data_IF_512877637479
#
_entry.id   IF_512877637479
#
_cell.length_a   1.000
_cell.length_b   1.000
_cell.length_c   1.000
_cell.angle_alpha   90.00
_cell.angle_beta   90.00
_cell.angle_gamma   90.00
#
_symmetry.space_group_name_H-M   'P 1'
#
loop_
_entity.id
_entity.type
_entity.pdbx_description
1 polymer ?
#
# COMPACT_ATOMS: atom_id res chain seq x y z
N UNK A 1 3.50 15.68 -4.61
CA UNK A 1 5.03 15.14 -4.07
C UNK A 1 5.93 15.32 -2.55
N UNK A 2 5.45 16.95 -2.28
CA UNK A 2 5.90 17.03 -0.98
C UNK A 2 5.04 16.52 0.50
N UNK A 3 4.17 16.05 -0.18
CA UNK A 3 2.86 14.92 0.88
C UNK A 3 3.57 13.54 1.04
N UNK A 4 4.39 13.26 0.45
CA UNK A 4 4.94 11.83 0.37
C UNK A 4 6.39 12.01 1.24
N UNK A 5 6.72 13.22 1.29
CA UNK A 5 8.45 13.27 1.89
C UNK A 5 7.86 13.53 3.15
N UNK A 6 6.79 14.38 3.83
CA UNK A 6 6.26 14.14 5.27
C UNK A 6 6.20 12.86 5.50
N UNK A 7 5.54 12.26 4.56
CA UNK A 7 4.96 10.70 5.20
C UNK A 7 6.40 9.95 5.19
N UNK A 8 7.73 9.90 5.02
CA UNK A 8 8.78 9.56 4.78
C UNK A 8 9.58 10.15 6.31
N UNK A 9 9.14 10.95 6.43
CA UNK A 9 9.76 11.65 8.18
C UNK A 9 8.67 11.07 9.22
N UNK A 10 7.12 11.02 8.71
CA UNK A 10 6.16 10.05 9.58
C UNK A 10 6.55 8.75 9.88
N UNK A 11 6.91 7.63 8.51
CA UNK A 11 7.04 6.90 8.56
C UNK A 11 8.24 6.31 9.75
N UNK A 12 9.22 7.07 10.08
CA UNK A 12 10.12 6.42 11.11
C UNK A 12 9.97 6.88 12.22
N UNK A 13 8.53 7.50 12.79
CA UNK A 13 7.62 7.75 13.39
C UNK A 13 7.17 6.29 14.29
N UNK A 14 6.04 5.64 12.66
CA UNK A 14 5.27 4.51 12.91
C UNK A 14 6.19 3.37 13.03
N UNK A 15 7.44 3.19 12.97
CA UNK A 15 8.64 2.06 13.11
C UNK A 15 9.12 2.30 14.70
N UNK A 16 9.23 3.58 14.88
CA UNK A 16 9.27 3.58 16.77
C UNK A 16 8.37 3.25 17.44
N UNK A 17 7.23 4.06 17.29
CA UNK A 17 5.94 4.31 18.48
C UNK A 17 5.10 2.78 18.39
N UNK A 18 5.22 2.06 17.00
CA UNK A 18 4.13 0.93 17.21
C UNK A 18 5.00 -0.23 17.89
N UNK A 19 5.85 -0.16 18.41
CA UNK A 19 6.92 -1.26 19.46
C UNK A 19 6.46 -1.01 20.72
N UNK A 20 5.49 0.69 21.29
CA UNK A 20 5.12 0.55 22.70
C UNK A 20 3.83 0.51 23.14
N UNK A 21 3.36 0.57 22.22
CA UNK A 21 1.53 0.81 22.69
C UNK A 21 0.15 0.02 22.26
N UNK A 22 0.79 -1.77 22.07
CA UNK A 22 0.31 -2.45 22.01
C UNK A 22 0.35 -3.42 23.42
N UNK A 23 -0.93 -3.91 24.17
CA UNK A 23 -0.99 -4.76 25.00
C UNK A 23 -0.25 -6.52 24.65
N UNK A 24 1.12 -6.56 25.12
CA UNK A 24 1.78 -7.38 24.67
C UNK A 24 1.88 -8.93 25.40
N UNK A 25 0.54 -8.82 25.35
CA UNK A 25 0.66 -10.39 26.61
C UNK A 25 0.60 -11.68 25.91
N UNK A 26 1.12 -11.98 24.40
CA UNK A 26 0.75 -12.67 23.67
C UNK A 26 1.66 -13.56 22.47
N UNK A 27 2.88 -12.29 22.26
CA UNK A 27 3.50 -12.41 21.05
C UNK A 27 4.58 -13.11 21.87
N UNK A 28 5.16 -13.94 21.07
CA UNK A 28 6.28 -14.81 20.87
C UNK A 28 7.56 -13.58 20.71
N UNK A 29 8.63 -13.58 21.69
CA UNK A 29 9.24 -13.05 22.02
C UNK A 29 10.19 -12.83 20.56
N UNK A 30 10.51 -11.72 20.02
CA UNK A 30 11.31 -11.85 18.95
C UNK A 30 12.15 -12.83 18.70
N UNK A 31 12.60 -13.12 17.89
CA UNK A 31 13.97 -14.09 17.82
C UNK A 31 15.22 -13.48 17.71
N UNK A 32 15.94 -13.84 18.23
CA UNK A 32 17.56 -12.79 17.91
C UNK A 32 17.74 -12.79 16.93
N UNK A 33 18.25 -11.69 16.66
CA UNK A 33 19.30 -11.38 14.62
C UNK A 33 20.22 -11.94 14.72
N UNK A 34 20.59 -12.40 13.55
CA UNK A 34 21.92 -13.09 13.08
C UNK A 34 22.47 -11.94 12.98
N UNK A 35 23.92 -12.82 12.93
CA UNK A 35 25.09 -12.00 12.50
C UNK A 35 24.96 -11.52 11.20
N UNK A 36 24.70 -11.57 10.19
CA UNK A 36 24.39 -11.49 9.16
C UNK A 36 23.29 -9.88 9.10
N UNK A 37 22.27 -10.08 10.28
CA UNK A 37 21.31 -8.96 10.28
C UNK A 37 21.56 -8.04 10.77
N UNK A 38 22.95 -8.49 11.78
CA UNK A 38 23.25 -7.50 12.67
C UNK A 38 24.47 -6.44 11.76
N UNK A 39 25.44 -7.00 10.99
CA UNK A 39 25.94 -6.85 10.06
C UNK A 39 24.83 -5.49 8.68
N UNK A 40 24.42 -6.44 8.84
CA UNK A 40 23.62 -5.36 7.19
C UNK A 40 22.83 -4.38 8.09
N UNK A 41 22.37 -4.20 9.32
CA UNK A 41 21.87 -3.18 9.94
C UNK A 41 22.76 -2.10 10.56
N UNK A 42 24.16 -2.39 10.90
CA UNK A 42 25.03 -1.17 11.21
C UNK A 42 25.19 -0.63 9.42
N UNK A 43 25.09 -1.16 8.58
CA UNK A 43 25.71 -0.34 7.32
C UNK A 43 24.71 0.74 7.18
N UNK A 44 23.32 0.56 7.85
CA UNK A 44 22.71 2.08 7.62
C UNK A 44 22.36 2.84 8.84
N UNK A 45 23.48 2.46 10.25
CA UNK A 45 23.82 3.51 10.98
C UNK A 45 23.86 4.91 10.33
N UNK A 46 24.89 5.65 9.97
CA UNK A 46 25.36 7.06 9.35
C UNK A 46 23.67 7.36 9.04
N UNK A 47 23.14 6.72 8.37
CA UNK A 47 21.93 6.93 7.55
C UNK A 47 20.50 7.61 8.50
N UNK A 48 20.73 7.13 9.44
CA UNK A 48 19.46 6.77 10.99
C UNK A 48 19.73 8.15 11.66
N UNK A 49 21.17 8.07 12.11
CA UNK A 49 21.33 9.28 12.91
C UNK A 49 21.25 10.78 12.15
N UNK A 50 21.87 10.62 10.53
CA UNK A 50 21.22 12.35 9.93
C UNK A 50 19.91 12.09 9.92
N UNK A 51 19.62 11.14 9.41
CA UNK A 51 17.40 10.74 9.36
C UNK A 51 17.38 11.52 10.81
N UNK A 52 17.38 11.21 12.41
CA UNK A 52 17.14 11.64 13.45
C UNK A 52 17.16 12.84 13.39
N UNK A 53 18.53 13.41 13.08
CA UNK A 53 18.57 14.86 13.11
C UNK A 53 17.69 15.58 12.07
N UNK A 54 17.49 15.69 11.13
CA UNK A 54 16.88 15.84 10.00
C UNK A 54 15.10 15.94 10.57
N UNK A 55 15.08 14.80 11.49
CA UNK A 55 13.72 15.00 12.28
C UNK A 55 13.45 15.84 13.50
N UNK A 56 15.09 15.91 14.28
CA UNK A 56 14.74 17.13 15.18
C UNK A 56 14.21 18.24 15.10
N UNK A 57 15.16 19.02 13.49
CA UNK A 57 14.80 20.30 13.19
C UNK A 57 13.70 20.55 12.45
N UNK A 58 13.20 19.32 12.09
CA UNK A 58 11.53 19.35 11.42
C UNK A 58 10.45 19.49 12.90
N UNK A 59 11.00 18.81 13.69
CA UNK A 59 9.88 19.11 15.05
C UNK A 59 9.64 20.52 15.50
N UNK A 60 10.75 21.32 15.51
CA UNK A 60 11.04 22.65 15.71
C UNK A 60 10.74 23.72 15.19
N UNK A 61 10.44 22.97 13.31
CA UNK A 61 9.53 24.35 12.58
C UNK A 61 8.29 24.52 13.18
N UNK A 62 7.70 25.97 13.12
CA UNK A 62 6.35 26.44 12.98
C UNK A 62 5.63 25.98 12.26
N UNK A 63 4.27 25.97 12.69
CA UNK A 63 3.66 25.23 11.69
C UNK A 63 3.19 26.30 10.73
N UNK A 64 3.67 27.07 10.31
CA UNK A 64 3.76 28.28 9.18
C UNK A 64 5.24 27.64 8.20
N UNK A 65 6.24 27.50 8.96
CA UNK A 65 7.14 27.32 8.36
C UNK A 65 7.07 25.47 7.92
N UNK A 66 6.22 24.49 8.69
CA UNK A 66 5.78 23.49 7.65
C UNK A 66 4.98 23.55 6.79
N UNK A 67 4.11 24.63 6.35
CA UNK A 67 3.78 24.36 5.09
C UNK A 67 4.50 24.72 3.84
N UNK A 68 5.39 25.91 3.86
CA UNK A 68 6.67 26.47 3.00
C UNK A 68 7.37 27.55 3.63
N UNK A 69 8.99 26.95 3.77
CA UNK A 69 10.22 27.44 4.50
C UNK A 69 11.31 27.22 3.36
N UNK A 70 12.17 27.99 3.04
CA UNK A 70 13.69 27.49 2.78
C UNK A 70 14.44 26.52 3.34
N UNK A 71 14.01 26.39 4.82
CA UNK A 71 14.20 25.50 5.80
C UNK A 71 13.81 24.10 5.87
N UNK A 72 12.30 23.98 5.47
CA UNK A 72 11.77 22.53 5.11
C UNK A 72 12.25 21.93 3.79
N UNK A 73 12.33 23.50 2.97
CA UNK A 73 12.39 22.51 1.40
C UNK A 73 13.85 21.88 1.24
N UNK A 74 15.24 22.21 2.44
CA UNK A 74 16.32 22.36 2.87
C UNK A 74 16.09 20.30 3.77
N UNK A 75 15.63 20.31 4.59
CA UNK A 75 14.93 19.18 4.88
C UNK A 75 14.33 17.90 4.58
N UNK A 76 13.85 18.48 2.90
CA UNK A 76 13.13 17.79 2.12
C UNK A 76 13.91 17.23 1.39
N UNK A 77 15.00 18.19 0.55
CA UNK A 77 16.38 17.89 -0.24
C UNK A 77 17.46 16.82 0.67
N UNK A 78 17.52 17.06 1.90
CA UNK A 78 18.36 16.44 2.42
C UNK A 78 17.74 15.19 3.03
N UNK A 79 16.81 14.81 3.31
CA UNK A 79 15.33 13.42 3.22
C UNK A 79 15.70 12.53 2.24
N UNK A 80 15.56 13.14 0.89
CA UNK A 80 15.56 12.40 -0.23
C UNK A 80 17.25 11.95 -0.53
N UNK A 81 18.18 12.66 -0.24
CA UNK A 81 19.53 12.20 -0.22
C UNK A 81 20.07 10.84 0.65
N UNK A 82 18.97 11.01 1.68
CA UNK A 82 19.25 9.87 2.91
C UNK A 82 18.76 8.59 2.25
N UNK A 83 17.18 8.87 1.86
CA UNK A 83 16.64 7.65 1.36
C UNK A 83 16.99 7.03 -0.05
N UNK A 84 18.04 8.16 -0.70
CA UNK A 84 18.48 7.73 -2.05
C UNK A 84 20.09 6.62 -1.61
N UNK A 85 20.33 7.05 -0.77
CA UNK A 85 21.90 6.34 -0.24
C UNK A 85 21.54 5.03 0.43
N UNK A 86 20.36 4.91 1.30
CA UNK A 86 19.57 3.73 2.24
C UNK A 86 19.24 2.50 0.59
N UNK A 87 18.97 3.33 -0.38
CA UNK A 87 18.54 2.72 -1.31
C UNK A 87 19.66 1.63 -1.78
N UNK A 88 20.73 2.36 -2.21
CA UNK A 88 22.37 2.21 -2.66
C UNK A 88 22.64 1.29 -1.61
N UNK A 89 22.41 1.09 -0.41
CA UNK A 89 23.10 0.54 0.38
C UNK A 89 22.23 -1.03 -0.14
N UNK A 90 21.11 -0.76 0.38
CA UNK A 90 20.05 -2.35 -0.48
C UNK A 90 20.52 -2.86 -1.53
N UNK A 91 20.84 -2.29 -2.48
CA UNK A 91 21.04 -2.44 -3.49
C UNK A 91 22.27 -2.91 -3.94
N UNK A 92 23.57 -2.31 -3.37
CA UNK A 92 25.26 -3.25 -3.09
C UNK A 92 25.03 -4.53 -2.10
N UNK A 93 24.19 -4.50 -1.38
CA UNK A 93 23.85 -5.45 -0.19
C UNK A 93 23.59 -6.96 -1.25
N UNK A 94 22.48 -6.86 -1.94
CA UNK A 94 22.08 -7.83 -3.15
C UNK A 94 23.16 -8.45 -4.00
N UNK A 95 23.68 -7.26 -4.44
CA UNK A 95 25.17 -7.36 -5.44
C UNK A 95 26.06 -8.53 -4.57
N UNK A 96 26.50 -8.51 -3.63
CA UNK A 96 27.29 -9.06 -2.62
C UNK A 96 26.84 -10.50 -2.04
N UNK A 97 25.47 -10.37 -1.79
CA UNK A 97 24.87 -11.76 -1.30
C UNK A 97 23.71 -12.45 -1.78
N UNK A 98 23.77 -12.70 -2.95
CA UNK A 98 23.13 -13.52 -3.88
C UNK A 98 22.85 -14.72 -3.63
N UNK A 99 23.47 -15.30 -2.36
CA UNK A 99 23.71 -16.78 -2.01
C UNK A 99 22.97 -16.48 -0.44
N UNK A 100 22.44 -15.70 -0.16
CA UNK A 100 21.81 -15.83 1.28
C UNK A 100 20.34 -15.23 1.13
N UNK A 101 19.60 -16.10 1.59
CA UNK A 101 18.19 -16.41 2.40
C UNK A 101 17.76 -14.58 2.88
N UNK A 102 18.87 -14.07 3.40
CA UNK A 102 18.15 -13.01 3.78
C UNK A 102 18.26 -12.28 2.69
N UNK A 103 18.46 -11.90 1.82
CA UNK A 103 18.47 -11.29 0.64
C UNK A 103 16.99 -10.90 -0.20
N UNK A 104 16.20 -11.92 0.23
CA UNK A 104 14.69 -11.68 -0.28
C UNK A 104 14.03 -10.97 1.25
N UNK A 105 14.36 -10.83 2.11
CA UNK A 105 14.10 -9.68 2.66
C UNK A 105 14.41 -8.31 2.55
N UNK A 106 15.61 -8.36 2.16
CA UNK A 106 16.18 -7.12 1.60
C UNK A 106 15.64 -6.30 0.40
N UNK A 107 15.19 -7.36 -0.47
CA UNK A 107 14.05 -7.28 -1.52
C UNK A 107 13.19 -6.28 -1.33
N UNK A 108 11.91 -7.07 -0.34
CA UNK A 108 11.21 -6.14 0.09
C UNK A 108 11.32 -4.87 0.84
N UNK A 109 12.63 -4.92 1.53
CA UNK A 109 12.62 -3.25 1.78
C UNK A 109 12.85 -2.35 0.64
N UNK A 110 13.17 -2.59 -0.38
CA UNK A 110 13.46 -1.50 -1.99
C UNK A 110 12.31 -1.08 -1.87
N UNK A 111 11.31 -1.60 -2.05
CA UNK A 111 9.87 -0.94 -2.31
C UNK A 111 9.67 -0.47 -0.87
N UNK A 112 10.27 0.32 0.01
CA UNK A 112 10.10 0.85 1.19
C UNK A 112 9.07 -0.15 2.72
N UNK A 113 9.67 -1.36 2.23
CA UNK A 113 8.42 -2.49 2.76
C UNK A 113 7.40 -2.10 2.80
N UNK A 114 6.77 -2.24 1.28
CA UNK A 114 5.53 -1.61 0.90
C UNK A 114 4.79 -3.14 1.03
N UNK A 115 3.49 -3.10 1.98
CA UNK A 115 2.58 -4.18 1.93
C UNK A 115 2.20 -4.58 0.95
N UNK A 116 2.37 -4.39 -0.17
CA UNK A 116 2.29 -4.54 -1.58
C UNK A 116 3.27 -4.67 -2.27
N UNK A 117 3.27 -6.02 -2.78
CA UNK A 117 4.45 -6.14 -4.04
C UNK A 117 4.30 -5.55 -4.90
N UNK A 118 5.87 -4.82 -5.39
CA UNK A 118 5.95 -4.59 -6.65
C UNK A 118 6.78 -5.46 -8.15
N UNK A 119 5.76 -6.37 -8.63
CA UNK A 119 6.49 -7.05 -9.61
C UNK A 119 7.91 -6.29 -10.39
N UNK A 120 7.21 -5.33 -10.69
CA UNK A 120 8.33 -4.58 -11.64
C UNK A 120 9.39 -4.09 -11.30
N UNK A 121 9.71 -4.26 -9.80
CA UNK A 121 11.10 -3.84 -9.14
C UNK A 121 11.57 -4.99 -8.46
N UNK A 122 10.44 -6.07 -8.00
CA UNK A 122 11.13 -7.25 -7.05
C UNK A 122 11.29 -8.30 -7.95
N UNK A 123 11.17 -8.58 -9.38
CA UNK A 123 11.18 -9.33 -10.06
C UNK A 123 12.90 -10.02 -10.19
N UNK A 124 13.31 -8.08 -11.05
CA UNK A 124 14.73 -8.30 -12.01
C UNK A 124 15.79 -8.51 -10.54
N UNK A 125 14.85 -8.40 -9.04
CA UNK A 125 15.99 -8.61 -7.75
C UNK A 125 16.27 -9.66 -7.67
N UNK A 126 14.81 -10.54 -7.47
CA UNK A 126 14.65 -12.04 -7.38
C UNK A 126 15.67 -12.96 -8.09
N UNK A 127 15.67 -12.43 -9.42
CA UNK A 127 16.47 -13.26 -10.81
C UNK A 127 17.82 -13.35 -10.44
N UNK A 128 18.31 -12.49 -9.94
CA UNK A 128 19.39 -12.37 -9.52
C UNK A 128 20.38 -13.26 -8.50
N UNK A 129 19.75 -13.40 -8.11
CA UNK A 129 20.02 -14.45 -6.56
C UNK A 129 20.15 -15.66 -7.25
N UNK A 130 20.98 -16.27 -6.15
CA UNK A 130 21.75 -17.55 -6.37
C UNK A 130 20.02 -18.83 -6.77
N UNK A 131 20.62 -19.91 -7.81
CA UNK A 131 19.18 -21.04 -7.48
C UNK A 131 19.43 -21.85 -6.30
N UNK A 132 20.44 -22.07 -5.92
CA UNK A 132 19.85 -21.93 -3.89
C UNK A 132 19.16 -21.47 -3.18
N UNK A 133 19.16 -20.09 -3.34
CA UNK A 133 18.14 -19.18 -2.77
C UNK A 133 16.42 -18.83 -2.96
N UNK A 134 16.73 -19.37 -4.55
CA UNK A 134 15.19 -19.75 -5.58
C UNK A 134 14.67 -20.67 -5.04
N UNK A 135 15.42 -22.03 -4.50
CA UNK A 135 14.84 -23.28 -4.15
C UNK A 135 14.54 -23.87 -3.10
N UNK A 136 15.07 -22.21 -2.47
CA UNK A 136 14.42 -22.34 -0.47
C UNK A 136 13.17 -22.51 -0.50
N UNK A 137 12.87 -22.54 0.61
CA UNK A 137 11.57 -22.53 1.41
C UNK A 137 10.85 -21.02 1.21
N UNK A 138 12.00 -20.35 1.75
CA UNK A 138 11.27 -18.75 1.13
C UNK A 138 11.03 -18.44 -0.22
N UNK A 139 12.23 -18.68 -1.17
CA UNK A 139 12.57 -18.81 -2.31
C UNK A 139 11.35 -19.14 -2.99
N UNK A 140 10.88 -20.03 -2.46
CA UNK A 140 9.53 -20.69 -3.33
C UNK A 140 8.12 -19.98 -2.79
N UNK A 141 8.57 -19.11 -1.38
CA UNK A 141 7.36 -18.91 -1.06
C UNK A 141 6.85 -17.18 -1.41
N UNK A 142 8.46 -16.67 -2.01
CA UNK A 142 8.82 -15.29 -2.86
C UNK A 142 8.33 -15.17 -4.09
N UNK A 143 8.24 -16.43 -4.69
CA UNK A 143 7.92 -16.97 -5.91
C UNK A 143 6.49 -16.62 -6.32
N UNK A 144 5.82 -17.65 -5.69
CA UNK A 144 4.65 -17.04 -5.56
C UNK A 144 3.83 -15.88 -5.39
N UNK A 145 4.62 -15.08 -4.13
CA UNK A 145 3.63 -13.71 -3.98
C UNK A 145 4.06 -13.10 -5.26
N UNK A 146 5.36 -12.72 -5.99
CA UNK A 146 6.15 -12.48 -6.90
C UNK A 146 4.67 -12.94 -8.01
N UNK A 147 4.38 -14.54 -8.48
CA UNK A 147 3.79 -14.03 -9.76
C UNK A 147 1.86 -13.84 -9.58
N UNK A 148 1.61 -13.93 -7.85
CA UNK A 148 0.48 -13.04 -7.94
C UNK A 148 0.62 -11.34 -8.28
N UNK A 149 1.48 -11.34 -7.36
CA UNK A 149 2.09 -9.56 -8.08
C UNK A 149 1.43 -9.11 -9.42
N UNK A 150 2.37 -10.07 -10.16
CA UNK A 150 2.40 -9.73 -11.62
C UNK A 150 0.98 -9.77 -12.29
N UNK A 151 0.59 -11.16 -11.68
CA UNK A 151 -1.35 -10.84 -12.19
C UNK A 151 -2.04 -9.91 -11.99
N UNK A 152 -1.61 -9.12 -10.76
CA UNK A 152 -2.49 -7.79 -10.30
C UNK A 152 -1.19 -6.59 -10.40
N UNK A 153 -1.04 -6.58 -11.75
CA UNK A 153 0.00 -6.11 -12.16
C UNK A 153 -0.54 -4.61 -13.21
N UNK A 154 -0.42 -3.33 -13.12
CA UNK A 154 -0.65 -2.40 -14.21
C UNK A 154 -0.46 -2.94 -15.50
N UNK A 155 -1.64 -3.32 -16.74
CA UNK A 155 -1.72 -3.28 -17.78
C UNK A 155 -2.42 -4.74 -17.61
N UNK A 156 -2.87 -5.61 -16.61
CA UNK A 156 -3.07 -7.13 -16.58
C UNK A 156 -4.77 -7.07 -16.36
N UNK A 157 -5.79 -8.00 -16.94
CA UNK A 157 -6.77 -8.16 -16.11
C UNK A 157 -6.97 -8.28 -15.13
N UNK A 158 -7.95 -7.19 -14.85
CA UNK A 158 -8.72 -7.18 -13.49
C UNK A 158 -9.50 -8.75 -12.99
N UNK A 159 -8.79 -9.37 -11.81
CA UNK A 159 -9.85 -10.61 -11.07
C UNK A 159 -11.18 -9.75 -11.00
N UNK A 160 -11.94 -11.05 -11.89
CA UNK A 160 -13.64 -10.77 -11.47
C UNK A 160 -13.93 -11.11 -9.92
N UNK A 161 -14.94 -10.57 -9.67
CA UNK A 161 -16.15 -11.23 -8.70
C UNK A 161 -17.19 -10.71 -9.03
N UNK A 162 -18.25 -11.57 -8.25
CA UNK A 162 -19.47 -11.22 -8.11
C UNK A 162 -19.70 -11.47 -6.31
N UNK A 163 -20.79 -10.48 -5.69
CA UNK A 163 -20.58 -10.31 -4.58
C UNK A 163 -21.76 -9.68 -4.13
N UNK A 164 -22.92 -9.86 -2.99
CA UNK A 164 -24.17 -9.40 -2.29
C UNK A 164 -23.47 -8.27 -1.98
N UNK A 165 -25.08 -7.48 -2.25
CA UNK A 165 -24.69 -5.65 -1.77
C UNK A 165 -25.22 -6.19 -0.48
N UNK A 166 -25.95 -4.53 -0.18
CA UNK A 166 -26.21 -4.62 1.85
C UNK A 166 -27.73 -4.72 1.45
N UNK A 167 -28.40 -5.35 0.15
CA UNK A 167 -29.70 -5.36 0.02
C UNK A 167 -29.62 -7.21 -0.21
N UNK A 168 -27.95 -7.87 -0.47
CA UNK A 168 -28.28 -9.16 -0.93
C UNK A 168 -28.24 -9.32 -2.10
N UNK A 169 -28.36 -8.41 -3.01
CA UNK A 169 -28.62 -8.41 -4.58
C UNK A 169 -27.09 -8.72 -4.89
N UNK A 170 -26.73 -9.82 -6.05
CA UNK A 170 -25.71 -9.85 -6.92
C UNK A 170 -24.95 -8.74 -7.31
N UNK A 171 -24.08 -8.43 -6.71
CA UNK A 171 -23.26 -7.02 -7.91
C UNK A 171 -21.59 -7.82 -9.13
N UNK A 172 -21.64 -7.80 -9.66
CA UNK A 172 -20.51 -8.43 -10.12
C UNK A 172 -19.70 -6.97 -11.15
N UNK A 173 -18.43 -7.53 -11.06
CA UNK A 173 -17.54 -6.37 -11.49
C UNK A 173 -17.38 -6.13 -13.21
N UNK A 174 -18.00 -7.28 -13.58
CA UNK A 174 -18.57 -6.94 -14.93
C UNK A 174 -19.94 -6.53 -15.27
N UNK A 175 -20.70 -6.29 -14.61
CA UNK A 175 -21.82 -5.50 -14.77
C UNK A 175 -21.29 -4.14 -15.01
N UNK A 176 -20.23 -3.32 -14.44
CA UNK A 176 -19.71 -2.45 -14.85
C UNK A 176 -18.64 -2.37 -15.99
N UNK A 177 -18.61 -3.32 -16.85
CA UNK A 177 -17.57 -3.02 -18.05
C UNK A 177 -18.07 -2.21 -19.09
N UNK A 178 -17.03 -1.28 -20.06
CA UNK A 178 -17.50 0.21 -20.68
C UNK A 178 -17.03 1.37 -19.39
N UNK A 179 -16.99 1.02 -18.26
CA UNK A 179 -16.74 2.13 -17.57
C UNK A 179 -15.06 1.98 -16.45
N UNK A 180 -14.93 3.36 -16.21
CA UNK A 180 -13.73 3.07 -15.28
C UNK A 180 -14.64 2.99 -13.97
N UNK A 181 -13.43 1.96 -13.26
CA UNK A 181 -14.22 1.52 -11.89
C UNK A 181 -12.94 1.49 -11.01
N UNK A 182 -13.21 2.25 -9.88
CA UNK A 182 -12.61 2.16 -9.00
C UNK A 182 -13.07 0.96 -7.85
N UNK A 183 -12.40 0.24 -7.84
CA UNK A 183 -12.22 -1.63 -6.51
C UNK A 183 -11.81 -0.92 -5.43
N UNK A 184 -12.85 -0.29 -4.74
CA UNK A 184 -11.93 -0.21 -3.42
C UNK A 184 -12.48 -1.38 -2.27
N UNK A 185 -11.02 -1.33 -1.77
CA UNK A 185 -11.12 -2.57 -0.22
C UNK A 185 -11.42 -2.19 0.93
N UNK A 186 -12.15 -1.69 1.73
CA UNK A 186 -12.08 -1.22 3.33
C UNK A 186 -13.28 -1.89 4.40
N UNK A 187 -13.13 -1.57 5.25
CA UNK A 187 -14.29 -1.98 6.32
C UNK A 187 -13.87 -0.91 7.31
N UNK A 188 -15.32 -0.58 7.97
CA UNK A 188 -16.00 -0.24 9.30
C UNK A 188 -15.01 0.28 10.21
N UNK A 189 -14.27 -1.02 10.62
CA UNK A 189 -13.32 -0.56 11.68
C UNK A 189 -11.95 0.04 11.12
N UNK A 190 -11.81 0.32 9.64
CA UNK A 190 -10.34 0.70 9.28
C UNK A 190 -10.97 2.35 9.76
N UNK A 191 -9.69 2.99 10.43
CA UNK A 191 -10.22 4.24 10.72
C UNK A 191 -8.90 5.12 9.47
N UNK A 192 -8.28 4.68 8.86
CA UNK A 192 -7.51 5.23 7.54
C UNK A 192 -8.58 5.14 6.13
N UNK A 193 -9.17 4.14 6.02
CA UNK A 193 -10.12 3.67 5.26
C UNK A 193 -11.17 4.76 5.14
N UNK A 194 -11.77 4.86 6.61
CA UNK A 194 -13.03 6.17 6.58
C UNK A 194 -12.26 7.87 6.66
N UNK A 195 -11.03 7.73 7.17
CA UNK A 195 -10.51 9.26 6.93
C UNK A 195 -10.32 9.50 4.96
N UNK A 196 -10.27 8.29 4.40
CA UNK A 196 -10.02 8.51 3.07
C UNK A 196 -11.87 8.42 2.06
N UNK A 197 -12.30 7.96 2.26
CA UNK A 197 -13.93 8.07 1.87
C UNK A 197 -14.53 9.49 1.55
N UNK A 198 -14.03 10.83 2.10
CA UNK A 198 -14.33 11.91 1.68
C UNK A 198 -13.94 12.18 0.12
N UNK A 199 -12.71 12.00 0.19
CA UNK A 199 -11.71 12.12 -1.23
C UNK A 199 -12.42 11.05 -2.07
N UNK A 200 -12.41 9.97 -1.84
CA UNK A 200 -13.23 9.10 -2.68
C UNK A 200 -15.19 9.55 -3.08
N UNK A 201 -15.52 10.25 -2.22
CA UNK A 201 -17.19 10.73 -2.27
C UNK A 201 -16.73 12.49 -3.09
N UNK A 202 -15.63 12.55 -2.87
CA UNK A 202 -15.16 14.41 -3.66
C UNK A 202 -15.28 13.90 -5.49
N UNK A 203 -14.02 12.12 -5.39
CA UNK A 203 -14.18 11.78 -6.64
C UNK A 203 -15.11 11.92 -7.36
N UNK A 204 -16.20 10.65 -6.99
CA UNK A 204 -17.41 10.10 -7.10
C UNK A 204 -18.30 11.41 -7.88
N UNK A 205 -18.45 12.22 -7.04
CA UNK A 205 -19.23 13.21 -7.17
C UNK A 205 -18.91 14.41 -8.24
N UNK A 206 -17.52 14.60 -9.10
CA UNK A 206 -16.55 15.20 -9.65
C UNK A 206 -16.92 14.12 -11.36
N UNK A 207 -16.45 12.72 -11.29
CA UNK A 207 -16.47 11.96 -12.32
C UNK A 207 -18.08 11.28 -12.66
N UNK A 208 -19.15 10.85 -11.78
CA UNK A 208 -19.61 9.75 -11.94
C UNK A 208 -21.06 9.74 -13.55
N UNK A 209 -20.34 11.46 -14.17
CA UNK A 209 -21.19 11.05 -14.90
C UNK A 209 -19.89 11.19 -16.27
N UNK A 210 -18.99 11.10 -16.32
CA UNK A 210 -17.90 10.73 -16.92
C UNK A 210 -17.36 9.16 -17.28
N UNK A 211 -18.28 8.89 -17.03
CA UNK A 211 -18.10 7.17 -17.55
C UNK A 211 -17.23 6.16 -16.05
N UNK A 212 -17.37 6.78 -14.81
CA UNK A 212 -16.36 6.20 -13.59
C UNK A 212 -17.56 6.42 -12.33
N UNK A 213 -17.09 5.02 -11.82
CA UNK A 213 -17.78 4.70 -10.81
C UNK A 213 -16.76 3.89 -9.81
N UNK A 214 -17.51 4.25 -8.89
CA UNK A 214 -16.62 3.45 -7.46
C UNK A 214 -17.31 1.47 -7.15
N UNK A 215 -16.94 0.60 -6.95
CA UNK A 215 -17.24 -0.45 -5.99
C UNK A 215 -16.71 -0.55 -4.39
N UNK A 216 -17.18 -0.26 -3.31
CA UNK A 216 -16.48 -0.34 -2.35
C UNK A 216 -16.70 -2.00 -2.01
N UNK A 217 -16.03 -2.65 -1.50
CA UNK A 217 -15.65 -4.29 -1.31
C UNK A 217 -15.15 -4.26 0.15
N UNK A 218 -16.22 -4.40 1.01
CA UNK A 218 -15.84 -4.63 2.50
C UNK A 218 -15.30 -6.09 3.13
N UNK A 219 -14.14 -5.32 3.92
CA UNK A 219 -13.41 -6.73 4.56
C UNK A 219 -14.31 -7.01 5.58
N UNK A 220 -15.63 -6.19 6.16
CA UNK A 220 -16.08 -6.59 7.63
C UNK A 220 -16.44 -7.95 7.39
N UNK A 221 -16.80 -8.41 8.87
CA UNK A 221 -17.08 -10.02 9.25
C UNK A 221 -19.06 -9.92 9.46
N UNK A 222 -19.51 -11.03 9.35
CA UNK A 222 -20.84 -10.95 9.59
C UNK A 222 -21.28 -10.40 11.09
N UNK A 223 -20.34 -10.44 11.70
CA UNK A 223 -20.49 -9.93 13.36
C UNK A 223 -21.08 -7.88 13.02
N UNK A 224 -19.63 -7.82 11.77
CA UNK A 224 -20.19 -6.21 11.98
C UNK A 224 -20.50 -5.76 11.06
N UNK A 225 -21.35 -6.40 10.67
CA UNK A 225 -22.57 -5.90 9.24
C UNK A 225 -22.84 -4.93 9.49
N UNK A 226 -24.06 -4.82 10.80
CA UNK A 226 -24.56 -3.39 11.10
C UNK A 226 -23.63 -2.09 11.51
N UNK A 227 -22.45 -2.35 11.80
CA UNK A 227 -21.13 -1.42 11.83
C UNK A 227 -20.96 -1.11 10.33
N UNK A 228 -20.32 -1.70 9.68
CA UNK A 228 -20.77 -1.42 7.93
C UNK A 228 -21.95 -0.65 7.28
N UNK A 229 -22.59 -1.48 7.91
CA UNK A 229 -24.06 -0.52 6.73
C UNK A 229 -24.20 0.79 7.66
N UNK A 230 -23.96 1.02 8.93
CA UNK A 230 -23.85 2.59 9.74
C UNK A 230 -22.62 3.33 8.71
N UNK A 231 -21.43 2.92 8.86
CA UNK A 231 -20.66 3.85 7.92
C UNK A 231 -20.82 4.02 6.56
N UNK A 232 -21.51 2.93 6.41
CA UNK A 232 -21.69 3.64 4.41
C UNK A 232 -22.49 4.66 4.85
N UNK A 233 -23.69 4.74 5.38
CA UNK A 233 -24.05 5.92 6.01
C UNK A 233 -24.06 6.68 6.56
N UNK A 234 -22.95 7.06 7.40
CA UNK A 234 -21.89 8.03 8.03
C UNK A 234 -21.28 8.99 7.02
N UNK A 235 -20.59 8.29 5.92
CA UNK A 235 -19.60 8.57 5.59
C UNK A 235 -20.43 9.05 3.93
N UNK A 236 -21.99 8.61 3.85
CA UNK A 236 -22.58 9.49 2.55
C UNK A 236 -21.79 8.34 1.23
N UNK A 237 -21.75 7.75 1.54
CA UNK A 237 -21.07 6.72 0.12
C UNK A 237 -22.31 5.91 -0.50
N UNK A 238 -22.07 6.80 -1.96
CA UNK A 238 -23.48 6.19 -2.99
C UNK A 238 -23.81 5.29 -3.80
N UNK A 239 -22.43 4.98 -3.71
CA UNK A 239 -22.25 3.85 -4.98
C UNK A 239 -22.02 2.29 -4.36
N UNK A 240 -22.18 1.39 -5.19
CA UNK A 240 -21.77 -0.09 -4.74
C UNK A 240 -21.21 -0.28 -3.69
N UNK A 241 -21.87 -0.98 -2.55
CA UNK A 241 -21.03 -1.59 -1.15
C UNK A 241 -21.38 -3.02 -1.55
N UNK A 242 -20.28 -4.09 -1.88
CA UNK A 242 -20.38 -5.31 -1.51
C UNK A 242 -19.52 -6.10 -0.56
N UNK A 243 -20.13 -7.00 0.00
CA UNK A 243 -19.25 -8.23 0.78
C UNK A 243 -19.67 -8.98 0.85
N UNK A 244 -19.01 -9.96 1.16
CA UNK A 244 -19.27 -11.78 1.83
C UNK A 244 -19.33 -11.89 3.28
N UNK A 245 -19.43 -10.64 3.82
CA UNK A 245 -18.83 -10.41 4.99
C UNK A 245 -18.09 -11.47 5.95
N UNK A 246 -17.06 -12.31 5.06
CA UNK A 246 -15.93 -13.15 5.53
C UNK A 246 -14.71 -12.43 5.92
N UNK A 247 -14.68 -11.38 6.19
CA UNK A 247 -13.39 -10.65 6.59
C UNK A 247 -12.52 -10.84 5.79
N UNK A 248 -10.44 -11.35 6.10
CA UNK A 248 -10.11 -11.26 5.18
C UNK A 248 -10.00 -12.55 4.16
N UNK A 249 -11.20 -13.16 4.39
CA UNK A 249 -11.63 -14.31 3.71
C UNK A 249 -12.60 -14.29 2.46
N UNK A 250 -12.90 -12.79 2.46
CA UNK A 250 -13.99 -12.47 1.24
C UNK A 250 -12.76 -12.90 -0.06
N UNK A 251 -13.70 -13.62 -0.67
CA UNK A 251 -13.34 -14.05 -2.05
C UNK A 251 -12.92 -12.95 -2.71
N UNK A 252 -12.61 -11.60 -3.13
CA UNK A 252 -12.80 -10.80 -3.97
C UNK A 252 -11.26 -9.87 -3.27
N UNK A 253 -11.02 -10.18 -1.80
CA UNK A 253 -9.80 -10.02 -1.67
C UNK A 253 -8.83 -10.56 -1.30
N UNK A 254 -9.12 -11.84 -1.40
CA UNK A 254 -8.05 -13.15 -1.56
C UNK A 254 -7.95 -12.95 -3.49
N UNK A 255 -8.75 -12.70 -4.05
CA UNK A 255 -8.51 -12.58 -5.58
C UNK A 255 -7.21 -11.71 -6.27
N UNK A 256 -7.15 -10.47 -5.21
CA UNK A 256 -6.85 -8.95 -5.03
C UNK A 256 -5.23 -8.83 -4.21
N UNK A 257 -5.52 -10.21 -3.51
CA UNK A 257 -4.23 -10.06 -3.09
C UNK A 257 -4.22 -8.81 -1.21
N UNK A 258 -5.28 -8.70 -1.37
CA UNK A 258 -5.64 -7.63 0.07
C UNK A 258 -4.98 -8.02 1.02
N UNK A 259 -3.45 -7.79 1.99
CA UNK A 259 -3.38 -8.24 2.92
C UNK A 259 -3.56 -6.85 4.14
N UNK A 260 -3.95 -5.60 3.68
CA UNK A 260 -3.62 -4.92 4.22
C UNK A 260 -5.00 -3.96 3.91
N UNK A 261 -5.55 -3.35 4.83
CA UNK A 261 -6.36 -2.11 4.23
C UNK A 261 -5.80 -0.25 4.30
N UNK A 262 -6.36 0.13 4.18
CA UNK A 262 -7.18 0.81 2.81
C UNK A 262 -6.16 0.00 1.41
N UNK A 263 -6.84 -0.42 0.51
CA UNK A 263 -6.15 -0.34 -0.53
C UNK A 263 -7.41 -0.50 -1.97
N UNK A 264 -6.92 -0.13 -3.07
CA UNK A 264 -7.89 0.02 -4.45
C UNK A 264 -6.95 -0.32 -5.42
N UNK A 265 -7.86 -0.10 -6.58
CA UNK A 265 -7.36 -0.61 -8.23
C UNK A 265 -8.73 -0.04 -8.81
N UNK A 266 -8.07 0.64 -9.81
CA UNK A 266 -8.55 1.49 -10.81
C UNK A 266 -8.02 1.03 -12.25
N UNK A 267 -9.89 0.64 -12.37
CA UNK A 267 -9.74 -0.69 -13.91
C UNK A 267 -10.59 -0.06 -14.96
N UNK A 268 -9.98 0.20 -16.49
CA UNK A 268 -10.25 0.63 -17.30
C UNK A 268 -11.59 0.10 -17.74
N UNK A 269 -12.42 0.35 -18.79
CA UNK A 269 -13.44 -0.05 -19.56
C UNK A 269 -13.21 -1.11 -20.30
N UNK A 270 -11.68 -1.54 -20.44
CA UNK A 270 -11.62 -2.55 -21.11
C UNK A 270 -11.60 -4.00 -19.59
N UNK A 271 -11.61 -3.51 -19.03
CA UNK A 271 -11.72 -4.32 -17.79
C UNK A 271 -10.10 -4.93 -17.04
N UNK A 272 -9.03 -3.96 -17.79
CA UNK A 272 -7.65 -3.58 -17.16
C UNK A 272 -7.37 -2.89 -16.16
N UNK A 273 -6.35 -3.19 -14.94
CA UNK A 273 -6.04 -2.49 -14.04
C UNK A 273 -4.99 -1.31 -14.52
N UNK A 274 -5.06 -0.11 -14.69
CA UNK A 274 -4.58 0.83 -14.59
C UNK A 274 -4.12 1.84 -13.84
N UNK A 275 -4.60 1.91 -12.61
CA UNK A 275 -3.55 2.23 -11.50
C UNK A 275 -3.65 1.26 -9.89
N UNK A 276 -3.03 1.63 -8.80
CA UNK A 276 -3.34 0.71 -8.04
C UNK A 276 -2.70 2.07 -6.52
N UNK A 277 -3.26 1.49 -5.52
CA UNK A 277 -3.17 2.17 -3.74
C UNK A 277 -2.97 3.79 -3.98
N UNK A 278 -4.02 4.36 -5.42
CA UNK A 278 -4.46 5.98 -5.37
C UNK A 278 -5.23 6.57 -4.13
N UNK A 279 -4.72 7.53 -3.84
CA UNK A 279 -5.40 8.50 -2.24
C UNK A 279 -5.21 9.69 -2.96
N UNK A 280 -5.85 10.34 -1.58
CA UNK A 280 -5.91 11.74 -1.57
C UNK A 280 -5.81 12.58 -2.99
N UNK A 281 -4.78 13.44 -3.22
CA UNK A 281 -4.57 14.01 -4.15
C UNK A 281 -3.73 13.58 -5.14
N UNK A 282 -3.32 12.17 -5.19
CA UNK A 282 -2.84 11.30 -6.63
C UNK A 282 -3.90 10.62 -7.01
N UNK A 283 -5.24 10.13 -6.36
CA UNK A 283 -6.83 9.69 -6.50
C UNK A 283 -6.74 10.72 -7.76
N UNK A 284 -7.27 12.02 -7.31
CA UNK A 284 -7.87 13.23 -8.16
C UNK A 284 -6.68 13.11 -9.81
N UNK A 285 -5.71 13.12 -9.42
CA UNK A 285 -4.88 13.31 -10.58
C UNK A 285 -4.87 12.16 -11.23
N UNK A 286 -4.67 11.32 -10.83
CA UNK A 286 -5.02 9.66 -11.71
C UNK A 286 -6.00 9.91 -12.53
N UNK A 287 -7.41 10.12 -11.89
CA UNK A 287 -8.55 10.31 -12.57
C UNK A 287 -8.69 11.05 -13.60
N UNK A 288 -8.13 12.26 -13.25
CA UNK A 288 -8.01 13.54 -14.76
C UNK A 288 -6.90 12.65 -15.85
N UNK A 289 -6.01 11.90 -15.28
CA UNK A 289 -5.34 11.43 -16.52
C UNK A 289 -6.08 10.75 -17.11
N UNK A 290 -7.07 9.64 -16.76
CA UNK A 290 -7.86 8.98 -17.57
C UNK A 290 -9.15 9.23 -17.66
N UNK A 291 -9.47 10.35 -17.46
CA UNK A 291 -10.90 10.60 -17.34
C UNK A 291 -11.71 11.95 -18.00
N UNK A 292 -10.09 12.73 -18.55
CA UNK A 292 -10.34 14.28 -19.12
C UNK A 292 -10.80 13.55 -20.51
N UNK A 293 -11.45 13.95 -21.30
CA UNK A 293 -12.35 14.28 -22.42
C UNK A 293 -11.26 13.83 -23.49
N UNK A 294 -11.34 13.15 -23.89
CA UNK A 294 -10.69 12.97 -25.56
C UNK A 294 -11.77 12.94 -26.42
#
# INVERSE_FOLDING_TARGET
MKIQILTIIALSWATHIFSQTTTEASKPAPKPKTAEQLAYEELFKDCHLRSDSLTAIYKNLTAEEKKSSPALDSLIKKSKEIAAQMQSIRIKYLESHAESVFSLKVIKEIDNGGYVMDASVEEPLFNKLSEKVKDSEEGKAFLVRLEKAKKLAIGQPAPVFTQPDTSGKMISLTDYKGKYVLVDFWASWCAPCRAENPNVLKAYEKYKGQNFTVIGVSMDTEKAKAAWLKAIKDDGMPWAQVSELKGWENTAGVLYDINAIPQNYLIDPSGKIVAKNIRGEQLQVTLAKFLAAK
#
